data_IF_107524166216
#
_entry.id   IF_107524166216
#
_cell.length_a   1.000
_cell.length_b   1.000
_cell.length_c   1.000
_cell.angle_alpha   90.00
_cell.angle_beta   90.00
_cell.angle_gamma   90.00
#
_symmetry.space_group_name_H-M   'P 1'
#
loop_
_entity.id
_entity.type
_entity.pdbx_description
1 polymer ?
#
# COMPACT_ATOMS: atom_id res chain seq x y z
N UNK A 1 11.13 5.17 4.58
CA UNK A 1 9.59 5.46 4.87
C UNK A 1 9.00 6.48 3.56
N UNK A 2 8.43 5.19 3.24
CA UNK A 2 7.57 5.36 1.82
C UNK A 2 6.20 6.62 2.21
N UNK A 3 5.73 6.38 3.20
CA UNK A 3 4.19 7.03 3.29
C UNK A 3 3.52 7.15 4.74
N UNK A 4 2.96 7.55 4.96
CA UNK A 4 2.04 7.97 6.63
C UNK A 4 0.85 8.35 6.45
N UNK A 5 -0.30 8.05 6.72
CA UNK A 5 -1.52 7.94 5.92
C UNK A 5 -2.68 8.12 7.43
N UNK A 6 -3.55 8.39 7.37
CA UNK A 6 -4.85 8.28 7.94
C UNK A 6 -5.91 7.70 7.08
N UNK A 7 -6.83 6.53 7.23
CA UNK A 7 -7.15 6.30 6.44
C UNK A 7 -8.70 7.00 6.46
N UNK A 8 -9.50 7.63 5.25
CA UNK A 8 -10.53 7.99 5.53
C UNK A 8 -11.91 7.59 5.60
N UNK A 9 -12.02 6.37 5.54
CA UNK A 9 -12.79 5.61 5.69
C UNK A 9 -12.92 4.88 7.37
N UNK A 10 -11.78 4.57 7.62
CA UNK A 10 -11.42 3.82 9.43
C UNK A 10 -10.67 5.26 9.86
N UNK A 11 -11.35 5.94 10.48
CA UNK A 11 -10.45 7.48 11.14
C UNK A 11 -9.12 6.73 12.38
N UNK A 12 -9.14 5.89 12.97
CA UNK A 12 -9.04 5.04 13.74
C UNK A 12 -7.86 4.41 13.14
N UNK A 13 -7.40 3.89 11.79
CA UNK A 13 -6.68 3.57 10.94
C UNK A 13 -5.14 4.54 10.85
N UNK A 14 -3.89 3.95 11.08
CA UNK A 14 -2.85 4.51 10.38
C UNK A 14 -2.24 3.29 9.78
N UNK A 15 -2.08 3.87 8.39
CA UNK A 15 -1.22 3.24 7.56
C UNK A 15 0.13 3.12 7.09
N UNK A 16 0.85 2.63 7.31
CA UNK A 16 2.58 3.07 7.28
C UNK A 16 3.05 2.43 5.79
N UNK A 17 3.47 2.69 4.73
CA UNK A 17 3.98 2.31 3.75
C UNK A 17 5.62 2.51 4.18
N UNK A 18 6.61 0.91 4.42
CA UNK A 18 7.80 1.28 4.41
C UNK A 18 7.94 0.17 3.42
N UNK A 19 9.72 1.10 3.05
CA UNK A 19 9.89 0.20 1.86
C UNK A 19 11.62 -0.37 2.25
N UNK A 20 11.89 -1.61 2.40
CA UNK A 20 13.27 -1.89 2.20
C UNK A 20 13.78 -2.11 0.70
N UNK A 21 15.61 -2.91 0.66
CA UNK A 21 15.71 -3.19 -0.52
C UNK A 21 15.41 -4.66 -0.48
N UNK A 22 15.10 -5.54 0.46
CA UNK A 22 15.48 -6.67 0.55
C UNK A 22 14.76 -7.38 2.10
N UNK A 23 14.34 -8.30 2.50
CA UNK A 23 13.76 -9.03 3.33
C UNK A 23 14.93 -8.89 4.38
N UNK A 24 16.44 -9.10 4.31
CA UNK A 24 17.30 -8.59 5.24
C UNK A 24 17.45 -7.28 5.16
N UNK A 25 17.38 -6.39 4.87
CA UNK A 25 17.87 -5.20 5.31
C UNK A 25 16.48 -4.76 6.13
N UNK A 26 15.62 -5.06 5.50
CA UNK A 26 13.93 -5.28 6.52
C UNK A 26 14.26 -5.86 8.18
N UNK A 27 14.59 -6.59 7.96
CA UNK A 27 14.57 -7.73 9.28
C UNK A 27 16.09 -6.92 10.06
N UNK A 28 16.90 -6.27 9.63
CA UNK A 28 18.12 -5.57 10.12
C UNK A 28 17.57 -4.01 10.87
N UNK A 29 17.01 -3.00 9.52
CA UNK A 29 15.84 -1.72 10.46
C UNK A 29 15.18 -2.38 11.25
N UNK A 30 14.78 -3.60 11.35
CA UNK A 30 13.52 -3.30 12.62
C UNK A 30 14.00 -4.14 13.29
N UNK A 31 15.02 -4.83 13.38
CA UNK A 31 15.77 -4.68 14.65
C UNK A 31 16.57 -3.82 15.29
N UNK A 32 17.12 -2.47 14.64
CA UNK A 32 17.70 -1.75 14.98
C UNK A 32 16.69 -0.81 15.63
N UNK A 33 15.25 -0.58 15.18
CA UNK A 33 14.43 0.22 15.53
C UNK A 33 13.42 -0.27 16.63
N UNK A 34 13.27 -1.23 17.16
CA UNK A 34 12.60 -1.76 18.10
C UNK A 34 13.83 -2.29 18.69
N UNK A 35 14.65 -2.22 18.88
CA UNK A 35 16.22 -2.09 19.92
C UNK A 35 16.78 -1.03 20.18
N UNK A 36 15.99 0.27 19.47
CA UNK A 36 17.05 1.29 19.46
C UNK A 36 16.11 1.91 20.91
N UNK A 37 17.09 3.30 21.35
CA UNK A 37 16.83 4.01 22.70
C UNK A 37 15.04 4.73 22.43
N UNK A 38 14.96 5.04 21.18
CA UNK A 38 13.92 6.13 20.72
C UNK A 38 12.53 5.28 21.17
N UNK A 39 12.71 3.91 20.30
CA UNK A 39 11.38 3.09 20.74
C UNK A 39 11.38 3.14 21.77
N UNK A 40 12.67 2.19 23.14
CA UNK A 40 12.42 2.09 24.58
C UNK A 40 11.76 3.13 25.38
N UNK A 41 12.22 4.52 24.58
CA UNK A 41 11.55 5.83 25.51
C UNK A 41 9.92 6.05 25.55
N UNK A 42 9.26 5.38 24.46
CA UNK A 42 8.32 5.79 23.81
C UNK A 42 7.17 4.53 23.70
N UNK A 43 7.99 3.42 23.41
CA UNK A 43 7.31 2.03 23.37
C UNK A 43 5.49 1.65 24.47
N UNK A 44 5.58 2.15 25.24
CA UNK A 44 4.57 1.89 26.21
C UNK A 44 3.34 3.10 25.53
N UNK A 45 3.55 4.37 25.11
CA UNK A 45 2.97 5.58 24.97
C UNK A 45 2.17 5.09 23.51
N UNK A 46 3.39 4.44 22.82
CA UNK A 46 2.88 4.12 20.89
C UNK A 46 1.95 2.46 21.67
N UNK A 47 2.12 2.04 22.62
CA UNK A 47 1.53 0.41 21.97
C UNK A 47 0.14 1.18 22.88
N UNK A 48 -0.25 2.00 23.71
CA UNK A 48 -1.60 2.26 24.15
C UNK A 48 -2.46 2.49 23.25
N UNK A 49 -1.75 3.07 22.05
CA UNK A 49 -2.33 4.18 20.64
C UNK A 49 -2.49 2.80 19.77
N UNK A 50 -2.33 1.20 19.72
CA UNK A 50 -2.12 0.84 19.09
C UNK A 50 -3.76 -0.32 19.52
N UNK A 51 -4.75 -0.36 18.60
CA UNK A 51 -5.65 -1.19 18.96
C UNK A 51 -4.99 -2.56 18.16
N UNK A 52 -4.44 -2.80 17.06
CA UNK A 52 -3.76 -3.61 16.49
C UNK A 52 -2.84 -3.51 15.59
N UNK A 53 -1.64 -4.27 15.45
CA UNK A 53 -0.27 -3.97 15.04
C UNK A 53 0.08 -4.74 13.53
N UNK A 54 -1.19 -6.05 13.86
CA UNK A 54 -0.42 -7.74 12.89
C UNK A 54 -1.08 -7.40 11.86
N UNK A 55 -1.77 -6.03 11.57
CA UNK A 55 -2.38 -6.30 9.73
C UNK A 55 -1.72 -5.98 8.86
N UNK A 56 0.17 -6.70 8.24
CA UNK A 56 0.99 -6.17 7.96
C UNK A 56 0.97 -7.06 6.47
N UNK A 57 0.74 -6.82 5.72
CA UNK A 57 1.31 -7.47 4.24
C UNK A 57 2.98 -7.22 3.63
N UNK A 58 3.53 -8.24 3.50
CA UNK A 58 4.87 -8.47 3.14
C UNK A 58 4.22 -8.31 1.37
N UNK A 59 4.83 -7.31 0.87
CA UNK A 59 4.65 -7.18 -0.97
C UNK A 59 6.09 -6.85 -1.37
N UNK A 60 6.48 -7.34 -2.56
CA UNK A 60 7.24 -7.10 -3.38
C UNK A 60 6.51 -6.19 -4.67
N UNK A 61 7.84 -5.21 -5.80
CA UNK A 61 7.08 -4.95 -6.76
C UNK A 61 6.48 -6.25 -7.58
N UNK A 62 5.54 -5.41 -8.53
CA UNK A 62 4.63 -6.75 -9.42
C UNK A 62 5.68 -7.54 -10.17
N UNK A 63 6.58 -6.06 -11.11
CA UNK A 63 7.63 -6.17 -11.74
C UNK A 63 8.52 -5.39 -11.35
N UNK A 64 9.77 -5.43 -12.03
CA UNK A 64 10.98 -4.30 -11.35
C UNK A 64 10.89 -2.48 -11.33
N UNK A 65 10.33 -2.49 -12.46
CA UNK A 65 9.80 -0.76 -12.60
C UNK A 65 8.71 -0.86 -11.54
N UNK A 66 7.70 -1.59 -11.63
CA UNK A 66 6.25 -1.48 -10.78
C UNK A 66 6.22 -0.71 -9.36
N UNK A 67 7.57 -0.64 -8.96
CA UNK A 67 7.56 -0.03 -7.31
C UNK A 67 7.63 1.44 -7.16
N UNK A 68 7.56 2.10 -6.34
CA UNK A 68 7.51 3.72 -6.18
C UNK A 68 8.83 3.88 -6.67
N UNK A 69 8.33 5.11 -7.46
CA UNK A 69 9.80 5.67 -8.10
C UNK A 69 9.89 6.50 -7.01
N UNK A 70 11.85 7.19 -7.15
CA UNK A 70 12.20 8.10 -5.71
C UNK A 70 11.30 8.75 -5.75
N UNK A 71 10.87 9.63 -4.46
CA UNK A 71 10.17 11.04 -4.71
C UNK A 71 11.23 11.66 -4.09
N UNK A 72 10.33 12.94 -3.82
CA UNK A 72 11.16 13.93 -2.73
C UNK A 72 11.31 13.80 -1.53
N UNK A 73 12.22 13.83 -1.00
CA UNK A 73 12.93 13.80 0.44
C UNK A 73 11.90 14.13 1.47
N UNK A 74 11.97 13.58 2.62
CA UNK A 74 10.88 13.57 3.78
C UNK A 74 10.62 14.83 4.01
N UNK A 75 9.52 15.32 4.14
CA UNK A 75 9.53 16.97 4.92
C UNK A 75 9.92 16.77 5.88
N UNK A 76 10.91 18.09 6.47
CA UNK A 76 11.23 18.32 8.10
C UNK A 76 9.86 18.37 8.94
N UNK A 77 10.47 18.07 10.31
CA UNK A 77 9.60 18.21 11.56
C UNK A 77 8.92 19.35 11.13
N UNK A 78 8.06 19.19 11.98
CA UNK A 78 7.36 21.20 12.34
C UNK A 78 6.57 21.49 10.76
N UNK A 79 6.24 20.96 9.54
CA UNK A 79 5.70 21.44 8.88
C UNK A 79 4.35 21.33 9.51
N UNK A 80 2.83 22.30 9.29
CA UNK A 80 1.90 22.09 9.72
C UNK A 80 0.90 22.15 8.36
N UNK A 81 0.99 22.14 6.99
CA UNK A 81 0.60 22.12 5.86
C UNK A 81 0.49 20.39 6.02
N UNK A 82 -0.71 19.22 5.59
CA UNK A 82 -1.02 18.43 4.94
C UNK A 82 -0.88 19.01 3.94
N UNK A 83 -0.43 17.49 2.65
CA UNK A 83 -0.62 17.95 1.20
C UNK A 83 -2.26 17.42 0.72
N UNK A 84 -2.60 18.18 -0.27
CA UNK A 84 -3.94 18.31 -0.65
C UNK A 84 -3.90 17.05 -1.71
N UNK A 85 -5.09 16.35 -1.46
CA UNK A 85 -5.19 14.42 -2.84
C UNK A 85 -5.32 13.72 -1.49
N UNK A 86 -5.47 12.79 -2.07
CA UNK A 86 -6.02 11.44 -1.79
C UNK A 86 -4.21 10.13 -2.27
N UNK A 87 -4.18 9.79 -1.48
CA UNK A 87 -3.58 8.39 -1.99
C UNK A 87 -4.73 7.29 -2.12
N UNK A 88 -5.01 6.67 -3.01
CA UNK A 88 -6.08 5.03 -3.02
C UNK A 88 -4.84 3.83 -3.42
N UNK A 89 -5.19 3.01 -2.37
CA UNK A 89 -4.80 1.81 -1.96
C UNK A 89 -5.90 1.01 -2.40
N UNK A 90 -5.71 0.10 -3.42
CA UNK A 90 -6.76 -0.66 -3.75
C UNK A 90 -5.96 -2.53 -3.67
N UNK A 91 -6.50 -3.14 -2.96
CA UNK A 91 -5.50 -4.70 -2.42
C UNK A 91 -6.76 -5.83 -2.93
N UNK A 92 -6.17 -6.35 -4.16
CA UNK A 92 -7.31 -7.41 -4.64
C UNK A 92 -6.49 -8.73 -4.05
N UNK A 93 -7.39 -9.73 -3.03
CA UNK A 93 -7.34 -10.98 -2.95
C UNK A 93 -7.02 -11.99 -4.11
N UNK A 94 -6.61 -12.58 -4.55
CA UNK A 94 -6.44 -13.03 -5.73
C UNK A 94 -6.66 -14.37 -5.51
N UNK A 95 -7.59 -15.13 -6.68
CA UNK A 95 -7.32 -16.92 -6.27
C UNK A 95 -5.84 -17.34 -6.48
N UNK A 96 -5.74 -18.59 -5.74
CA UNK A 96 -4.43 -18.93 -5.79
C UNK A 96 -3.75 -19.30 -7.43
N UNK A 97 -4.86 -20.01 -8.13
CA UNK A 97 -4.40 -20.14 -9.74
C UNK A 97 -4.21 -18.96 -10.52
N UNK A 98 -4.72 -17.89 -9.70
CA UNK A 98 -4.43 -16.43 -10.55
C UNK A 98 -2.88 -15.93 -10.44
N UNK A 99 -2.69 -15.76 -8.91
CA UNK A 99 -1.59 -15.30 -8.33
C UNK A 99 -0.25 -14.97 -9.60
N UNK A 100 0.23 -16.46 -10.20
CA UNK A 100 1.46 -16.12 -10.81
C UNK A 100 1.32 -15.25 -12.06
N UNK A 101 0.23 -15.28 -12.82
CA UNK A 101 0.10 -14.38 -13.86
C UNK A 101 -0.99 -13.46 -14.11
N UNK A 102 -1.09 -13.35 -12.69
CA UNK A 102 -2.38 -11.54 -12.73
C UNK A 102 -1.09 -10.10 -12.57
N UNK A 103 0.24 -10.44 -12.73
CA UNK A 103 0.92 -9.24 -12.90
C UNK A 103 1.02 -9.27 -14.45
N UNK A 104 0.97 -9.90 -14.74
CA UNK A 104 0.76 -9.87 -16.44
C UNK A 104 -0.31 -9.56 -17.18
N UNK A 105 -1.40 -9.39 -16.39
CA UNK A 105 -3.06 -9.45 -16.98
C UNK A 105 -3.22 -8.00 -16.79
N UNK A 106 -2.38 -8.05 -14.96
CA UNK A 106 -2.81 -5.90 -14.72
C UNK A 106 -2.28 -5.54 -16.06
N UNK A 107 -0.61 -5.77 -16.34
CA UNK A 107 -0.21 -4.62 -17.30
C UNK A 107 -0.55 -4.65 -18.18
N UNK A 108 -0.84 -5.68 -19.09
CA UNK A 108 -1.46 -5.73 -20.35
C UNK A 108 -2.72 -5.52 -20.35
N UNK A 109 -3.77 -5.42 -19.39
CA UNK A 109 -4.94 -5.58 -19.34
C UNK A 109 -5.44 -4.21 -18.92
N UNK A 110 -5.60 -4.53 -17.66
CA UNK A 110 -5.98 -3.50 -16.56
C UNK A 110 -5.62 -2.27 -16.52
N UNK A 111 -4.37 -2.51 -16.50
CA UNK A 111 -3.48 -0.80 -16.45
C UNK A 111 -4.21 -0.03 -17.39
N UNK A 112 -4.05 -0.35 -18.49
CA UNK A 112 -4.54 0.34 -20.08
C UNK A 112 -5.99 1.30 -19.80
N UNK A 113 -6.73 0.22 -19.12
CA UNK A 113 -8.55 0.34 -18.75
C UNK A 113 -8.16 1.83 -17.93
N UNK A 114 -7.74 1.35 -16.81
CA UNK A 114 -6.96 2.34 -15.52
C UNK A 114 -7.26 3.62 -15.90
N UNK A 115 -5.57 3.27 -17.09
CA UNK A 115 -5.31 4.85 -17.78
C UNK A 115 -6.69 5.60 -18.79
N UNK A 116 -7.12 4.89 -19.16
CA UNK A 116 -8.23 5.42 -20.11
C UNK A 116 -9.47 6.09 -19.46
N UNK A 117 -9.68 5.67 -18.16
CA UNK A 117 -10.37 6.28 -16.81
C UNK A 117 -10.09 7.06 -16.14
N UNK A 118 -8.93 7.68 -16.75
CA UNK A 118 -7.89 8.90 -16.00
C UNK A 118 -7.83 8.20 -14.57
N UNK A 119 -7.59 7.10 -14.22
CA UNK A 119 -6.94 6.66 -13.03
C UNK A 119 -5.73 6.24 -13.30
N UNK A 120 -4.56 6.95 -12.74
CA UNK A 120 -2.73 6.73 -13.12
C UNK A 120 -2.29 5.80 -12.29
N UNK A 121 -1.69 4.62 -12.57
CA UNK A 121 -1.23 3.97 -11.45
C UNK A 121 0.41 4.12 -11.45
N UNK A 122 0.33 4.36 -9.66
CA UNK A 122 1.62 5.03 -9.44
C UNK A 122 2.38 3.59 -8.96
N UNK A 123 2.39 2.57 -8.61
CA UNK A 123 2.87 1.55 -8.09
C UNK A 123 1.84 0.69 -8.45
N UNK A 124 2.52 -0.78 -8.38
CA UNK A 124 2.02 -1.99 -7.74
C UNK A 124 2.76 -3.19 -7.44
N UNK A 125 2.33 -4.29 -6.57
CA UNK A 125 2.91 -4.89 -5.71
C UNK A 125 2.13 -6.43 -5.75
N UNK A 126 2.70 -7.64 -5.45
CA UNK A 126 2.49 -8.78 -5.23
C UNK A 126 3.25 -9.24 -3.97
N UNK A 127 1.96 -10.20 -3.30
CA UNK A 127 2.55 -10.77 -2.05
C UNK A 127 4.31 -11.41 -2.05
N UNK A 128 4.67 -11.08 -1.14
CA UNK A 128 6.09 -11.56 -0.71
C UNK A 128 6.03 -12.69 0.51
N UNK A 129 6.61 -14.19 -0.31
CA UNK A 129 6.21 -15.45 0.59
C UNK A 129 7.46 -15.71 1.25
N UNK A 130 7.97 -14.64 1.26
CA UNK A 130 9.57 -15.16 1.63
C UNK A 130 9.46 -15.02 3.55
N UNK A 131 10.50 -15.76 3.82
CA UNK A 131 10.26 -15.56 5.73
C UNK A 131 10.71 -14.46 6.04
N UNK A 132 9.47 -14.01 7.07
CA UNK A 132 9.36 -13.30 7.94
C UNK A 132 10.23 -12.95 9.13
N UNK A 133 12.14 -12.47 9.00
CA UNK A 133 12.94 -12.60 9.72
C UNK A 133 12.87 -11.67 10.86
N UNK A 134 11.80 -10.77 11.05
CA UNK A 134 10.88 -10.40 12.30
C UNK A 134 10.25 -10.87 12.95
N UNK A 135 10.08 -11.98 13.21
CA UNK A 135 8.52 -12.31 14.18
C UNK A 135 7.76 -11.89 15.02
N UNK A 136 8.68 -10.34 15.78
CA UNK A 136 8.15 -9.71 17.01
C UNK A 136 6.55 -9.14 15.85
N UNK A 137 7.35 -8.57 14.90
CA UNK A 137 6.39 -8.22 14.04
C UNK A 137 5.68 -8.69 12.97
N UNK A 138 4.48 -9.34 13.31
CA UNK A 138 3.56 -10.41 12.67
C UNK A 138 3.46 -10.13 11.25
N UNK A 139 3.21 -10.68 10.29
CA UNK A 139 2.38 -10.56 8.97
C UNK A 139 1.79 -11.39 8.48
N UNK A 140 0.83 -11.39 7.57
CA UNK A 140 -0.24 -11.83 7.14
C UNK A 140 0.61 -13.10 6.23
N UNK A 141 1.44 -13.75 6.21
CA UNK A 141 1.93 -14.74 5.38
C UNK A 141 1.21 -15.70 4.45
N UNK A 142 0.05 -15.97 4.36
CA UNK A 142 -0.90 -16.33 3.65
C UNK A 142 -1.88 -15.33 2.85
N UNK A 143 -1.46 -13.94 2.82
CA UNK A 143 -2.31 -13.15 2.49
C UNK A 143 -1.79 -13.35 0.52
N UNK A 144 -2.61 -13.79 -0.33
CA UNK A 144 -2.18 -13.67 -1.65
C UNK A 144 -3.17 -12.38 -2.43
N UNK A 145 -2.38 -11.65 -2.49
CA UNK A 145 -2.59 -10.31 -3.07
C UNK A 145 -2.11 -9.79 -4.45
N UNK A 146 -2.62 -8.57 -4.98
CA UNK A 146 -2.04 -7.59 -5.78
C UNK A 146 -2.47 -6.35 -5.33
N UNK A 147 -1.16 -5.54 -4.92
CA UNK A 147 -1.86 -4.09 -4.05
C UNK A 147 -0.89 -2.92 -5.33
N UNK A 148 -2.29 -2.18 -5.98
CA UNK A 148 -1.69 -1.24 -6.72
C UNK A 148 -2.18 0.11 -5.81
N UNK A 149 -1.29 1.33 -6.71
CA UNK A 149 -2.00 2.54 -5.65
C UNK A 149 -2.31 3.68 -7.01
N UNK A 150 -2.85 4.41 -6.16
CA UNK A 150 -3.14 5.79 -7.57
C UNK A 150 -3.24 7.18 -6.85
N UNK A 151 -2.89 7.95 -7.23
CA UNK A 151 -3.91 9.11 -6.46
C UNK A 151 -5.18 9.85 -7.61
N UNK A 152 -5.61 10.77 -6.45
CA UNK A 152 -6.64 11.94 -7.21
C UNK A 152 -6.71 13.21 -5.96
N UNK A 153 -7.14 14.01 -6.82
CA UNK A 153 -7.31 15.78 -5.72
C UNK A 153 -8.49 15.34 -4.94
N UNK A 154 -9.57 14.18 -4.79
CA UNK A 154 -9.55 13.84 -4.04
C UNK A 154 -10.81 12.43 -4.24
N UNK A 155 -11.77 11.47 -2.92
CA UNK A 155 -12.19 10.88 -3.32
C UNK A 155 -13.18 10.78 -4.53
N UNK A 156 -14.16 11.84 -4.11
CA UNK A 156 -14.73 11.85 -5.68
C UNK A 156 -14.46 12.10 -6.90
N UNK A 157 -13.51 12.43 -7.27
CA UNK A 157 -12.54 12.23 -8.59
C UNK A 157 -12.20 10.90 -8.78
N UNK A 158 -11.77 10.21 -7.75
CA UNK A 158 -11.12 8.86 -7.82
C UNK A 158 -12.72 7.86 -8.68
N UNK A 159 -13.65 7.92 -7.21
CA UNK A 159 -15.11 7.21 -7.59
C UNK A 159 -15.55 7.43 -9.13
N UNK A 160 -15.74 8.45 -9.41
CA UNK A 160 -15.79 9.06 -10.75
C UNK A 160 -15.61 8.62 -11.82
N UNK A 161 -14.02 8.59 -11.67
CA UNK A 161 -12.76 7.93 -13.29
C UNK A 161 -13.70 6.64 -12.60
N UNK A 162 -13.33 6.14 -11.62
CA UNK A 162 -13.27 4.70 -11.68
C UNK A 162 -14.89 3.95 -12.10
N UNK A 163 -16.02 4.60 -11.94
CA UNK A 163 -17.23 4.10 -12.21
C UNK A 163 -17.25 4.61 -13.88
N UNK A 164 -15.63 5.09 -14.38
CA UNK A 164 -16.34 4.77 -16.16
C UNK A 164 -15.29 4.02 -16.63
N UNK A 165 -14.68 3.14 -15.81
CA UNK A 165 -14.40 1.65 -16.25
C UNK A 165 -15.44 0.79 -16.77
N UNK A 166 -15.82 0.01 -17.97
CA UNK A 166 -17.08 -0.45 -18.03
C UNK A 166 -16.77 -1.63 -17.52
N UNK A 167 -17.67 -2.65 -18.64
CA UNK A 167 -18.07 -4.08 -17.58
C UNK A 167 -17.36 -4.63 -18.09
N UNK A 168 -16.30 -4.44 -19.08
CA UNK A 168 -15.02 -5.06 -19.72
C UNK A 168 -13.86 -5.31 -18.43
N UNK A 169 -13.86 -4.35 -17.79
CA UNK A 169 -12.67 -4.15 -16.35
C UNK A 169 -13.13 -5.23 -15.23
N UNK A 170 -14.41 -5.45 -15.20
CA UNK A 170 -15.09 -6.39 -14.35
C UNK A 170 -14.65 -7.68 -14.59
N UNK A 171 -15.29 -7.88 -15.93
CA UNK A 171 -15.12 -8.93 -16.84
C UNK A 171 -13.44 -9.68 -16.92
N UNK A 172 -12.84 -9.03 -17.08
CA UNK A 172 -11.29 -9.65 -16.77
C UNK A 172 -10.85 -9.95 -15.75
N UNK A 173 -10.89 -8.72 -14.58
CA UNK A 173 -10.69 -8.78 -12.95
C UNK A 173 -11.33 -10.06 -12.57
N UNK A 174 -12.48 -10.37 -12.57
CA UNK A 174 -13.38 -10.73 -11.51
C UNK A 174 -12.91 -12.51 -11.51
N UNK A 175 -12.70 -13.23 -12.42
CA UNK A 175 -12.31 -14.56 -12.32
C UNK A 175 -11.06 -14.26 -11.71
N UNK A 176 -10.29 -13.63 -11.66
CA UNK A 176 -9.02 -13.57 -10.57
C UNK A 176 -9.28 -13.67 -9.48
N UNK A 177 -10.50 -13.12 -9.03
CA UNK A 177 -10.33 -12.90 -7.25
C UNK A 177 -11.16 -13.48 -6.35
N UNK A 178 -10.28 -14.29 -5.17
CA UNK A 178 -10.72 -14.84 -4.44
C UNK A 178 -12.13 -14.22 -3.78
N UNK A 179 -11.85 -12.72 -3.35
CA UNK A 179 -13.27 -12.05 -2.56
C UNK A 179 -13.39 -10.77 -3.06
N UNK A 180 -14.32 -10.03 -3.06
CA UNK A 180 -14.29 -8.80 -3.45
C UNK A 180 -13.31 -7.57 -3.21
N UNK A 181 -12.69 -6.71 -3.77
CA UNK A 181 -11.87 -5.63 -3.98
C UNK A 181 -11.79 -4.59 -2.48
N UNK A 182 -10.93 -4.84 -1.94
CA UNK A 182 -10.84 -3.72 -0.80
C UNK A 182 -10.15 -2.91 -1.64
N UNK A 183 -10.74 -0.87 -1.37
CA UNK A 183 -10.33 -0.06 -1.13
C UNK A 183 -9.84 1.41 -0.31
N UNK A 184 -8.88 1.42 -0.09
CA UNK A 184 -8.76 2.89 1.24
C UNK A 184 -8.16 4.02 0.60
N UNK A 185 -8.76 4.92 1.09
CA UNK A 185 -8.89 6.29 0.82
C UNK A 185 -8.25 6.76 2.08
N UNK A 186 -6.85 7.27 1.22
CA UNK A 186 -5.10 7.55 2.23
C UNK A 186 -5.28 8.72 2.24
N UNK A 187 -5.38 9.73 3.17
CA UNK A 187 -4.65 11.01 3.56
C UNK A 187 -3.30 11.46 3.85
N UNK A 188 -2.32 11.61 3.23
CA UNK A 188 -1.47 11.87 3.49
C UNK A 188 -0.89 12.62 4.65
N UNK A 189 -0.14 12.30 5.74
CA UNK A 189 0.18 12.83 6.93
C UNK A 189 1.60 14.15 6.53
N UNK A 190 1.44 15.42 7.20
CA UNK A 190 2.65 16.00 7.01
C UNK A 190 3.86 15.77 6.52
N UNK A 191 3.96 14.70 7.19
CA UNK A 191 5.24 13.74 6.50
C UNK A 191 5.64 13.14 6.12
N UNK A 192 4.35 12.18 5.53
CA UNK A 192 4.45 11.02 4.45
C UNK A 192 5.37 11.87 3.06
N UNK A 193 6.13 11.45 2.76
CA UNK A 193 6.84 11.41 1.38
C UNK A 193 5.65 11.22 -0.48
N UNK A 194 5.16 9.67 -0.41
CA UNK A 194 3.75 9.89 -0.98
C UNK A 194 2.61 10.38 -0.56
N UNK A 195 2.47 11.42 -1.56
CA UNK A 195 1.20 12.49 -1.49
C UNK A 195 0.84 12.60 -2.72
N UNK A 196 -0.67 12.58 -2.27
CA UNK A 196 -1.87 12.99 -3.39
C UNK A 196 -1.95 13.92 -4.57
#
# INVERSE_FOLDING_TARGET
>A
MIGQFRDLDAPDHFVWLRGFPDLQARTEALRAFYGGPAWQAHRTAANTTMINSDDVLLLRPAHPESGFQPGPDRPASGRSAAPHGVVVATTWHLDPSAEAGFPEVFESVLAPMLAGAGVPVLASFVSEHGENGFPALPVRADARVFVWFSCAAGRTVHERRAAALGPGFAAALQPCLARPPEVAFLSPTARSRLRG
#
